data_IF_590413651512
#
_entry.id   IF_590413651512
#
_cell.length_a   1.000
_cell.length_b   1.000
_cell.length_c   1.000
_cell.angle_alpha   90.00
_cell.angle_beta   90.00
_cell.angle_gamma   90.00
#
_symmetry.space_group_name_H-M   'P 1'
#
loop_
_entity.id
_entity.type
_entity.pdbx_description
1 polymer ?
#
# COMPACT_ATOMS: atom_id res chain seq x y z
N UNK A 1 38.42 14.31 59.85
CA UNK A 1 38.56 15.15 58.72
C UNK A 1 37.71 14.57 57.65
N UNK A 2 36.26 15.32 57.43
CA UNK A 2 35.92 14.93 56.61
C UNK A 2 35.52 14.53 55.45
N UNK A 3 34.55 14.30 54.65
CA UNK A 3 34.51 14.51 53.25
C UNK A 3 35.28 13.71 52.32
N UNK A 4 34.41 12.72 51.12
CA UNK A 4 33.18 12.90 50.69
C UNK A 4 33.12 11.85 49.85
N UNK A 5 31.93 11.18 49.85
CA UNK A 5 31.72 9.82 48.93
C UNK A 5 30.65 10.62 47.93
N UNK A 6 31.25 10.90 46.79
CA UNK A 6 30.18 10.98 45.21
C UNK A 6 30.82 10.11 44.33
N UNK A 7 29.71 9.42 44.27
CA UNK A 7 30.03 8.58 42.56
C UNK A 7 29.85 9.00 41.53
N UNK A 8 29.91 8.56 40.48
CA UNK A 8 29.02 9.56 39.04
C UNK A 8 29.75 8.44 37.76
N UNK A 9 29.36 6.88 37.90
CA UNK A 9 28.93 6.84 36.57
C UNK A 9 28.03 7.66 35.49
N UNK A 10 28.62 7.67 34.16
CA UNK A 10 27.66 7.10 33.28
C UNK A 10 28.49 7.44 32.48
N UNK A 11 28.80 6.58 31.57
CA UNK A 11 29.37 7.00 30.09
C UNK A 11 28.34 7.69 29.07
N UNK A 12 29.11 8.78 28.80
CA UNK A 12 28.07 9.59 27.62
C UNK A 12 28.12 9.29 26.42
N UNK A 13 27.91 8.20 25.80
CA UNK A 13 27.29 7.89 24.48
C UNK A 13 25.79 7.97 24.30
N UNK A 14 26.23 8.72 22.99
CA UNK A 14 24.63 9.50 22.54
C UNK A 14 24.28 8.44 21.68
N UNK A 15 23.45 7.38 22.41
CA UNK A 15 22.29 6.24 21.42
C UNK A 15 21.60 7.52 21.38
N UNK A 16 20.82 7.50 19.47
CA UNK A 16 19.72 7.17 19.75
C UNK A 16 18.66 8.85 20.35
N UNK A 17 18.56 8.91 18.68
CA UNK A 17 17.48 9.65 18.58
C UNK A 17 16.99 9.49 16.59
N UNK A 18 16.71 8.34 15.96
CA UNK A 18 16.18 8.26 14.84
C UNK A 18 15.08 8.58 15.50
N UNK A 19 14.18 9.69 15.15
CA UNK A 19 13.06 10.31 15.38
C UNK A 19 12.95 9.50 13.72
N UNK A 20 12.30 8.75 13.68
CA UNK A 20 11.41 7.74 12.67
C UNK A 20 10.06 8.44 12.88
N UNK A 21 9.53 9.48 11.87
CA UNK A 21 8.36 10.06 11.70
C UNK A 21 7.60 9.26 12.29
N UNK A 22 6.31 8.98 13.28
CA UNK A 22 5.25 8.65 13.25
C UNK A 22 4.14 8.77 12.51
N UNK A 23 4.56 8.02 11.09
CA UNK A 23 4.11 7.88 9.68
C UNK A 23 2.61 7.32 10.94
N UNK A 24 1.50 8.31 10.70
CA UNK A 24 0.12 7.69 10.57
C UNK A 24 0.16 7.12 9.92
N UNK A 25 -0.40 5.52 10.02
CA UNK A 25 -0.68 4.58 8.87
C UNK A 25 -1.79 5.28 8.41
N UNK A 26 -1.48 5.21 6.88
CA UNK A 26 -2.59 6.06 6.27
C UNK A 26 -4.08 5.04 6.08
N UNK A 27 -5.14 6.20 6.26
CA UNK A 27 -6.11 5.64 5.73
C UNK A 27 -6.40 5.60 4.29
N UNK A 28 -5.69 4.12 3.63
CA UNK A 28 -4.42 3.77 2.81
C UNK A 28 -4.64 4.75 1.40
N UNK A 29 -3.12 5.03 1.15
CA UNK A 29 -2.94 6.17 0.43
C UNK A 29 -3.65 5.98 -1.10
N UNK A 30 -3.77 4.92 -1.42
CA UNK A 30 -5.15 4.72 -2.81
C UNK A 30 -6.13 4.81 -2.74
N UNK A 31 -6.83 4.86 -1.48
CA UNK A 31 -8.46 4.80 -1.29
C UNK A 31 -8.67 5.89 -0.95
N UNK A 32 -7.54 7.15 -0.59
CA UNK A 32 -8.28 8.36 0.19
C UNK A 32 -8.92 9.28 -0.80
N UNK A 33 -10.03 9.89 -0.87
CA UNK A 33 -10.75 10.40 -1.66
C UNK A 33 -11.76 9.65 -2.32
N UNK A 34 -11.77 8.68 -2.75
CA UNK A 34 -12.24 7.69 -3.65
C UNK A 34 -14.08 7.98 -3.40
N UNK A 35 -14.29 8.19 -4.76
CA UNK A 35 -16.13 8.68 -5.24
C UNK A 35 -16.86 7.21 -5.27
N UNK A 36 -17.96 7.47 -4.77
CA UNK A 36 -18.83 6.27 -4.67
C UNK A 36 -19.27 5.63 -6.02
N UNK A 37 -19.24 6.84 -7.33
CA UNK A 37 -19.37 6.24 -8.69
C UNK A 37 -17.95 5.48 -8.92
N UNK A 38 -18.08 4.35 -9.79
CA UNK A 38 -17.25 3.20 -10.77
C UNK A 38 -16.61 3.53 -11.33
N UNK A 39 -16.94 4.82 -12.08
CA UNK A 39 -16.13 4.75 -13.51
C UNK A 39 -15.10 6.30 -13.04
N UNK A 40 -15.65 6.88 -11.88
CA UNK A 40 -14.79 7.99 -11.56
C UNK A 40 -13.71 7.53 -10.48
N UNK A 41 -13.78 5.99 -9.78
CA UNK A 41 -12.94 5.68 -8.73
C UNK A 41 -12.19 4.98 -9.72
N UNK A 42 -12.81 4.12 -10.70
CA UNK A 42 -11.49 3.31 -11.56
C UNK A 42 -10.70 4.10 -12.17
N UNK A 43 -11.03 4.93 -12.93
CA UNK A 43 -10.32 6.68 -13.61
C UNK A 43 -9.05 6.52 -12.31
N UNK A 44 -9.28 7.36 -10.95
CA UNK A 44 -8.81 7.84 -10.12
C UNK A 44 -7.69 7.04 -9.60
N UNK A 45 -8.08 5.20 -9.18
CA UNK A 45 -6.93 4.54 -9.22
C UNK A 45 -6.11 4.54 -10.21
N UNK A 46 -6.25 4.07 -11.36
CA UNK A 46 -5.50 4.08 -12.74
C UNK A 46 -4.57 5.04 -12.78
N UNK A 47 -5.17 6.39 -13.20
CA UNK A 47 -4.11 7.76 -12.59
C UNK A 47 -2.97 7.60 -11.85
N UNK A 48 -3.38 7.23 -11.10
CA UNK A 48 -2.65 7.19 -9.55
C UNK A 48 -1.20 5.90 -9.72
N UNK A 49 -2.22 4.80 -10.16
CA UNK A 49 -1.26 3.74 -10.40
C UNK A 49 -0.06 3.82 -11.45
N UNK A 50 -0.74 4.61 -12.76
CA UNK A 50 -0.10 4.89 -13.71
C UNK A 50 1.23 5.80 -13.67
N UNK A 51 1.07 6.84 -12.53
CA UNK A 51 1.56 7.96 -12.45
C UNK A 51 3.15 7.09 -11.26
N UNK A 52 2.49 6.57 -10.22
CA UNK A 52 3.79 6.11 -9.59
C UNK A 52 4.46 4.48 -10.12
N UNK A 53 3.46 3.87 -11.09
CA UNK A 53 4.07 2.45 -11.41
C UNK A 53 3.98 2.41 -12.86
N UNK A 54 4.95 3.20 -13.35
CA UNK A 54 4.64 3.72 -15.04
C UNK A 54 5.04 1.78 -16.06
N UNK A 55 4.67 1.67 -16.91
CA UNK A 55 5.04 0.66 -17.67
C UNK A 55 7.11 0.78 -17.86
N UNK A 56 7.45 -0.41 -18.29
CA UNK A 56 8.61 -0.20 -17.91
C UNK A 56 9.43 -0.70 -16.76
N UNK A 57 8.78 0.03 -15.29
CA UNK A 57 9.39 -0.14 -14.13
C UNK A 57 9.17 -1.48 -13.24
N UNK A 58 9.65 -1.94 -12.22
CA UNK A 58 9.66 -3.00 -11.81
C UNK A 58 8.30 -3.42 -11.15
N UNK A 59 7.93 -4.66 -11.72
CA UNK A 59 6.42 -4.96 -11.19
C UNK A 59 6.18 -5.47 -9.51
N UNK A 60 7.65 -5.87 -9.14
CA UNK A 60 7.38 -6.23 -7.63
C UNK A 60 7.27 -4.85 -6.73
N UNK A 61 7.76 -3.72 -7.33
CA UNK A 61 7.55 -2.63 -6.24
C UNK A 61 5.82 -2.21 -6.24
N UNK A 62 4.79 -2.26 -7.63
CA UNK A 62 3.43 -2.42 -7.83
C UNK A 62 2.73 -3.38 -6.52
N UNK A 63 3.65 -4.53 -6.50
CA UNK A 63 3.32 -5.44 -5.69
C UNK A 63 3.22 -5.45 -4.51
N UNK A 64 4.18 -4.93 -3.73
CA UNK A 64 4.70 -4.26 -2.45
C UNK A 64 3.94 -3.51 -1.94
N UNK A 65 3.58 -2.64 -2.92
CA UNK A 65 3.06 -1.16 -2.63
C UNK A 65 1.32 -1.96 -2.20
N UNK A 66 0.70 -2.29 -3.38
CA UNK A 66 -0.58 -2.91 -3.09
C UNK A 66 -0.57 -3.73 -1.99
N UNK A 67 0.11 -4.31 -1.65
CA UNK A 67 -0.17 -4.95 -0.18
C UNK A 67 -0.17 -4.76 1.15
N UNK A 68 0.80 -3.84 1.03
CA UNK A 68 0.93 -2.72 1.85
C UNK A 68 -0.35 -1.34 1.96
N UNK A 69 -0.72 -1.56 0.99
CA UNK A 69 -2.41 -0.83 1.57
C UNK A 69 -3.14 -1.79 1.79
N UNK A 70 -3.07 -2.88 2.53
CA UNK A 70 -3.88 -4.15 2.88
C UNK A 70 -4.63 -4.99 1.66
N UNK A 71 -4.21 -4.72 -0.27
CA UNK A 71 -4.95 -5.85 -0.95
C UNK A 71 -4.18 -6.70 -0.53
N UNK A 72 -4.92 -8.02 -0.78
CA UNK A 72 -4.82 -9.29 -0.85
C UNK A 72 -4.51 -10.53 -2.23
N UNK A 73 -3.54 -11.12 -2.50
CA UNK A 73 -3.45 -11.94 -3.46
C UNK A 73 -5.32 -12.69 -3.73
N UNK A 74 -5.10 -12.29 -5.30
CA UNK A 74 -6.68 -13.27 -5.36
C UNK A 74 -7.08 -14.42 -6.34
N UNK A 75 -7.29 -15.44 -6.02
CA UNK A 75 -6.78 -16.26 -6.99
C UNK A 75 -7.81 -16.68 -8.08
N UNK A 76 -8.06 -14.97 -8.72
CA UNK A 76 -8.86 -14.85 -10.16
C UNK A 76 -7.95 -14.22 -11.10
N UNK A 77 -6.49 -14.54 -10.66
CA UNK A 77 -5.64 -14.09 -11.57
C UNK A 77 -5.94 -15.21 -13.09
N UNK A 78 -6.01 -14.07 -13.97
CA UNK A 78 -5.72 -14.77 -14.92
C UNK A 78 -4.21 -15.87 -15.52
N UNK A 79 -3.91 -17.00 -16.59
CA UNK A 79 -3.10 -16.69 -16.60
C UNK A 79 -2.01 -16.05 -17.05
N UNK A 80 -0.77 -15.76 -17.12
CA UNK A 80 0.24 -15.05 -16.81
C UNK A 80 -0.04 -13.80 -15.82
N UNK A 81 -0.94 -13.35 -15.51
CA UNK A 81 -1.21 -12.17 -15.08
C UNK A 81 -0.93 -12.35 -12.98
N UNK A 82 -1.38 -11.30 -12.10
CA UNK A 82 -1.00 -11.50 -10.38
C UNK A 82 -2.42 -10.68 -10.65
N UNK A 83 -3.03 -11.14 -9.45
CA UNK A 83 -3.93 -10.17 -8.91
C UNK A 83 -4.40 -10.32 -7.90
N UNK A 84 -4.61 -9.03 -7.24
CA UNK A 84 -4.63 -8.36 -5.56
C UNK A 84 -6.41 -7.72 -5.70
N UNK A 85 -7.12 -8.34 -4.64
CA UNK A 85 -7.94 -7.56 -4.40
C UNK A 85 -8.36 -7.00 -2.60
N UNK A 86 -9.23 -5.95 -2.68
CA UNK A 86 -9.52 -5.64 -1.04
C UNK A 86 -10.91 -5.33 -1.33
N UNK A 87 -11.98 -5.36 -0.26
CA UNK A 87 -13.15 -5.06 -0.03
C UNK A 87 -13.38 -3.79 0.83
N UNK A 88 -13.62 -2.56 0.63
CA UNK A 88 -13.89 -1.08 1.43
C UNK A 88 -15.04 -0.87 1.46
N UNK A 89 -15.53 0.13 2.43
CA UNK A 89 -16.81 0.33 2.67
C UNK A 89 -17.25 0.19 4.29
N UNK A 90 -18.41 0.29 4.26
CA UNK A 90 -19.90 0.45 5.60
C UNK A 90 -20.07 -1.15 5.64
N UNK A 91 -19.84 -1.88 6.97
CA UNK A 91 -20.24 -3.20 7.24
C UNK A 91 -20.91 -3.44 6.08
N UNK A 92 -22.14 -2.83 5.96
CA UNK A 92 -23.30 -3.59 5.39
C UNK A 92 -23.29 -3.33 3.87
N UNK A 93 -22.37 -2.78 2.91
CA UNK A 93 -22.02 -2.65 1.58
C UNK A 93 -21.04 -1.91 1.06
N UNK A 94 -20.26 -3.15 0.76
CA UNK A 94 -18.80 -3.26 0.70
C UNK A 94 -18.65 -2.55 -1.13
N UNK A 95 -17.51 -1.91 -1.36
CA UNK A 95 -17.29 -1.82 -2.28
C UNK A 95 -16.14 -3.07 -2.80
N UNK A 96 -15.74 -3.61 -3.83
CA UNK A 96 -14.93 -4.13 -4.14
C UNK A 96 -13.61 -3.94 -5.16
N UNK A 97 -12.58 -3.93 -5.01
CA UNK A 97 -11.24 -3.34 -5.88
C UNK A 97 -10.17 -4.74 -6.58
N UNK A 98 -10.45 -4.96 -7.77
CA UNK A 98 -9.26 -5.95 -8.34
C UNK A 98 -8.32 -4.85 -9.16
N UNK A 99 -6.85 -5.31 -8.88
CA UNK A 99 -6.11 -4.70 -9.48
C UNK A 99 -5.48 -5.96 -9.68
N UNK A 100 -5.17 -6.65 -11.34
CA UNK A 100 -4.11 -7.37 -12.39
C UNK A 100 -3.25 -6.32 -13.04
N UNK A 101 -2.14 -7.21 -12.76
CA UNK A 101 -0.70 -6.63 -13.56
C UNK A 101 -0.02 -7.92 -14.63
N UNK A 102 1.11 -7.75 -15.16
CA UNK A 102 1.17 -8.72 -16.25
C UNK A 102 2.75 -8.13 -16.30
N UNK A 103 4.06 -9.10 -16.04
CA UNK A 103 5.32 -8.65 -15.65
C UNK A 103 5.68 -9.92 -17.17
N UNK A 104 7.06 -8.62 -17.88
CA UNK A 104 7.54 -9.79 -18.39
C UNK A 104 8.53 -10.66 -18.07
N UNK A 105 9.48 -10.91 -18.93
CA UNK A 105 10.57 -12.18 -18.42
C UNK A 105 11.63 -11.78 -17.39
N UNK A 106 11.79 -9.89 -17.56
CA UNK A 106 12.44 -9.53 -16.80
C UNK A 106 12.08 -8.83 -15.43
N UNK A 107 10.94 -9.42 -15.25
CA UNK A 107 9.85 -8.72 -14.63
C UNK A 107 9.58 -7.14 -14.34
N UNK A 108 9.48 -6.57 -15.24
CA UNK A 108 9.03 -5.13 -15.53
C UNK A 108 7.71 -5.32 -16.11
N UNK A 109 6.92 -4.45 -15.21
CA UNK A 109 5.41 -4.06 -15.32
C UNK A 109 5.22 -3.45 -17.51
N UNK A 110 4.27 -4.59 -17.52
CA UNK A 110 3.75 -3.92 -18.93
C UNK A 110 3.02 -3.72 -19.02
N UNK A 111 1.70 -4.18 -18.07
CA UNK A 111 0.37 -3.40 -18.15
C UNK A 111 -0.25 -3.66 -16.89
N UNK A 112 -1.55 -2.64 -16.32
CA UNK A 112 -1.86 -3.25 -14.79
C UNK A 112 -3.65 -2.40 -15.54
N UNK A 113 -4.21 -3.26 -14.58
CA UNK A 113 -5.75 -2.79 -14.89
C UNK A 113 -6.37 -2.72 -13.46
N UNK A 114 -7.38 -1.89 -12.95
CA UNK A 114 -8.16 -1.63 -12.53
C UNK A 114 -9.37 -2.02 -12.46
N UNK A 115 -10.06 -2.65 -11.70
CA UNK A 115 -11.47 -3.19 -11.53
C UNK A 115 -12.01 -2.65 -10.18
N UNK A 116 -12.92 -1.77 -10.53
CA UNK A 116 -13.73 -0.91 -9.30
C UNK A 116 -14.81 -1.32 -9.69
N UNK A 117 -15.86 -2.24 -8.48
CA UNK A 117 -17.45 -2.16 -8.18
C UNK A 117 -18.01 -2.02 -6.98
N UNK A 118 -19.34 -2.35 -7.02
CA UNK A 118 -19.90 -2.31 -6.05
C UNK A 118 -20.01 -3.77 -5.25
N UNK A 119 -19.49 -4.84 -4.36
CA UNK A 119 -20.06 -5.64 -3.61
C UNK A 119 -21.14 -6.12 -3.51
N UNK A 120 -22.52 -5.48 -3.68
CA UNK A 120 -23.25 -5.15 -2.82
C UNK A 120 -23.15 -4.98 -1.76
N UNK A 121 -24.73 -5.24 -1.16
CA UNK A 121 -24.89 -5.02 0.60
C UNK A 121 -25.22 -6.65 1.00
N UNK A 122 -24.84 -7.16 1.80
CA UNK A 122 -25.58 -8.82 2.30
C UNK A 122 -26.56 -8.89 2.98
#
# INVERSE_FOLDING_TARGET
MFGLWVGLHLVAGPVGLVLFPETPAPATELFAGLPEDYDAGQKLLTTRLDKRFPPGGPAHDLERYLLAQGLHPSPAAVAGEQNVTAIWGRSVCGQRLDISWKADEQARLVSHRVVYWNSGCL
#
